data_IF_159057449222
#
_entry.id   IF_159057449222
#
_cell.length_a   1.000
_cell.length_b   1.000
_cell.length_c   1.000
_cell.angle_alpha   90.00
_cell.angle_beta   90.00
_cell.angle_gamma   90.00
#
_symmetry.space_group_name_H-M   'P 1'
#
loop_
_entity.id
_entity.type
_entity.pdbx_description
1 polymer ?
#
# COMPACT_ATOMS: atom_id res chain seq x y z
N UNK A 1 -4.75 -20.81 -22.50
CA UNK A 1 -4.24 -22.45 -22.02
C UNK A 1 -2.87 -22.70 -22.23
N UNK A 2 -2.29 -23.20 -21.38
CA UNK A 2 -0.68 -23.57 -21.10
C UNK A 2 -0.58 -25.02 -21.62
N UNK A 3 -0.10 -24.98 -22.35
CA UNK A 3 1.12 -26.56 -23.12
C UNK A 3 2.46 -26.79 -22.46
N UNK A 4 2.48 -27.68 -22.25
CA UNK A 4 3.96 -28.46 -21.63
C UNK A 4 3.74 -29.64 -21.11
N UNK A 5 5.24 -30.16 -21.19
CA UNK A 5 5.29 -31.54 -20.18
C UNK A 5 5.64 -30.90 -19.17
N UNK A 6 5.05 -31.57 -17.96
CA UNK A 6 5.31 -31.43 -16.40
C UNK A 6 6.59 -31.95 -16.36
N UNK A 7 7.45 -30.63 -15.60
CA UNK A 7 9.25 -31.63 -15.30
C UNK A 7 9.06 -31.73 -14.33
N UNK A 8 8.50 -30.78 -13.11
CA UNK A 8 8.15 -30.84 -11.83
C UNK A 8 7.03 -30.61 -11.33
N UNK A 9 6.86 -31.17 -10.31
CA UNK A 9 5.60 -31.07 -9.19
C UNK A 9 5.75 -31.51 -7.45
N UNK A 10 5.31 -30.43 -6.77
CA UNK A 10 5.35 -30.59 -5.42
C UNK A 10 4.17 -29.99 -5.50
N UNK A 11 3.77 -30.04 -3.54
CA UNK A 11 2.39 -29.92 -3.50
C UNK A 11 1.81 -28.62 -3.40
N UNK A 12 2.76 -27.62 -3.89
CA UNK A 12 2.78 -26.08 -4.06
C UNK A 12 2.64 -25.86 -5.67
N UNK A 13 3.27 -26.36 -6.03
CA UNK A 13 3.37 -26.32 -7.39
C UNK A 13 3.62 -26.94 -8.44
N UNK A 14 3.46 -26.58 -9.77
CA UNK A 14 3.42 -27.92 -10.97
C UNK A 14 4.68 -27.00 -11.71
N UNK A 15 5.27 -27.44 -12.62
CA UNK A 15 6.23 -26.96 -13.31
C UNK A 15 6.23 -27.58 -14.58
N UNK A 16 5.79 -26.76 -15.78
CA UNK A 16 5.18 -27.25 -17.34
C UNK A 16 6.79 -26.56 -18.38
N UNK A 17 7.43 -27.87 -18.84
CA UNK A 17 8.28 -27.09 -19.71
C UNK A 17 7.88 -27.70 -21.28
N UNK A 18 7.58 -26.71 -22.28
CA UNK A 18 7.66 -26.87 -23.60
C UNK A 18 9.36 -26.42 -24.24
N UNK A 19 9.56 -27.27 -25.35
CA UNK A 19 10.81 -26.84 -26.06
C UNK A 19 11.65 -25.57 -25.34
N UNK A 20 10.30 -23.62 -25.34
CA UNK A 20 11.25 -23.05 -25.57
C UNK A 20 10.60 -21.98 -24.44
N UNK A 21 9.74 -22.98 -23.39
CA UNK A 21 8.84 -22.16 -22.28
C UNK A 21 8.96 -22.68 -21.09
N UNK A 22 9.09 -22.02 -19.76
CA UNK A 22 9.32 -22.98 -18.61
C UNK A 22 7.86 -22.08 -18.05
N UNK A 23 6.84 -22.89 -17.85
CA UNK A 23 5.40 -22.44 -17.15
C UNK A 23 5.39 -23.05 -15.91
N UNK A 24 5.34 -21.85 -14.93
CA UNK A 24 5.22 -22.61 -13.22
C UNK A 24 3.54 -22.19 -12.81
N UNK A 25 2.58 -22.90 -12.23
CA UNK A 25 1.99 -22.75 -11.82
C UNK A 25 1.60 -23.04 -10.08
N UNK A 26 1.27 -22.07 -9.42
CA UNK A 26 1.79 -22.19 -7.98
C UNK A 26 0.07 -22.48 -7.20
N UNK A 27 -0.30 -23.84 -6.80
CA UNK A 27 -1.51 -24.36 -6.52
C UNK A 27 -1.97 -23.61 -5.08
N UNK A 28 -1.31 -22.86 -4.25
CA UNK A 28 -1.48 -21.84 -3.00
C UNK A 28 -1.99 -20.95 -3.58
N UNK A 29 -2.12 -20.09 -4.80
CA UNK A 29 -1.98 -19.18 -4.83
C UNK A 29 -3.09 -18.78 -6.35
N UNK A 30 -3.10 -19.93 -7.27
CA UNK A 30 -3.54 -20.19 -8.20
C UNK A 30 -3.21 -18.99 -9.33
N UNK A 31 -2.03 -18.34 -9.39
CA UNK A 31 -0.68 -18.12 -10.31
C UNK A 31 -0.21 -19.00 -11.45
N UNK A 32 -0.22 -18.06 -12.66
CA UNK A 32 0.56 -18.83 -13.51
C UNK A 32 1.11 -17.90 -14.54
N UNK A 33 2.98 -18.17 -14.34
CA UNK A 33 4.24 -17.45 -15.09
C UNK A 33 4.46 -18.13 -15.71
N UNK A 34 5.02 -17.25 -17.14
CA UNK A 34 5.78 -18.24 -18.21
C UNK A 34 7.07 -17.31 -18.23
N UNK A 35 8.09 -18.05 -18.65
CA UNK A 35 9.32 -17.65 -19.12
C UNK A 35 9.79 -18.22 -20.22
N UNK A 36 9.95 -17.79 -21.48
CA UNK A 36 10.39 -18.17 -22.87
C UNK A 36 11.60 -18.24 -22.76
N UNK A 37 12.55 -19.54 -22.97
CA UNK A 37 14.02 -19.84 -22.57
C UNK A 37 14.55 -19.23 -24.46
N UNK A 38 13.94 -19.69 -25.21
CA UNK A 38 14.33 -18.90 -26.73
C UNK A 38 13.22 -18.43 -27.46
N UNK A 39 12.54 -16.89 -27.22
CA UNK A 39 12.76 -15.75 -28.34
C UNK A 39 13.91 -15.33 -29.04
N UNK A 40 13.99 -15.95 -30.37
CA UNK A 40 15.04 -15.05 -31.02
C UNK A 40 14.77 -13.41 -30.81
N UNK A 41 15.14 -12.51 -29.98
CA UNK A 41 14.66 -10.87 -30.31
C UNK A 41 14.13 -10.41 -31.71
N UNK A 42 12.85 -10.39 -31.36
CA UNK A 42 12.04 -9.77 -32.28
C UNK A 42 11.93 -8.54 -31.41
N UNK A 43 12.07 -7.40 -32.21
CA UNK A 43 12.85 -6.26 -31.83
C UNK A 43 11.72 -5.78 -31.48
N UNK A 44 11.67 -5.91 -29.80
CA UNK A 44 10.99 -5.37 -28.59
C UNK A 44 12.33 -4.64 -28.85
N UNK A 45 12.08 -3.12 -28.79
CA UNK A 45 12.81 -2.41 -28.43
C UNK A 45 13.18 -2.57 -26.81
N UNK A 46 14.40 -2.92 -26.73
CA UNK A 46 14.34 -3.12 -24.89
C UNK A 46 14.72 -0.96 -24.58
N UNK A 47 13.71 -0.84 -24.34
CA UNK A 47 13.69 0.78 -23.70
C UNK A 47 15.13 0.33 -22.90
N UNK A 48 15.84 1.63 -23.11
CA UNK A 48 17.38 1.88 -23.06
C UNK A 48 17.22 1.57 -21.50
N UNK A 49 17.64 0.62 -20.76
CA UNK A 49 18.59 0.54 -19.28
C UNK A 49 18.83 1.76 -19.06
N UNK A 50 18.52 2.88 -18.62
CA UNK A 50 19.32 4.34 -18.12
C UNK A 50 20.67 3.94 -17.75
N UNK A 51 21.84 3.38 -18.30
CA UNK A 51 22.92 2.94 -17.43
C UNK A 51 24.03 3.95 -17.67
N UNK A 52 23.53 5.28 -18.20
CA UNK A 52 24.52 6.66 -18.05
C UNK A 52 23.88 8.17 -17.62
N UNK A 53 24.42 8.15 -16.81
CA UNK A 53 24.24 9.77 -15.90
C UNK A 53 23.07 10.95 -17.01
N UNK A 54 24.23 11.16 -18.19
CA UNK A 54 24.17 11.89 -19.40
C UNK A 54 22.50 11.22 -20.07
N UNK A 55 21.90 10.39 -19.78
CA UNK A 55 21.06 9.63 -20.80
C UNK A 55 20.04 9.66 -19.66
N UNK A 56 19.64 10.20 -18.49
CA UNK A 56 18.80 10.36 -17.40
C UNK A 56 18.14 11.71 -17.73
N UNK A 57 19.14 12.66 -17.63
CA UNK A 57 19.33 13.82 -17.46
C UNK A 57 18.98 14.68 -19.24
N UNK A 58 18.99 13.92 -19.86
CA UNK A 58 17.96 14.29 -21.17
C UNK A 58 16.64 13.67 -21.30
N UNK A 59 16.69 13.14 -20.76
CA UNK A 59 15.02 12.47 -20.38
C UNK A 59 14.43 13.29 -19.53
N UNK A 60 14.89 13.62 -18.34
CA UNK A 60 13.92 14.30 -17.50
C UNK A 60 14.32 16.03 -17.64
N UNK A 61 15.30 16.42 -18.39
CA UNK A 61 15.45 17.69 -18.44
C UNK A 61 15.99 18.44 -17.67
N UNK A 62 16.87 17.61 -16.53
CA UNK A 62 17.28 18.88 -15.54
C UNK A 62 17.93 17.43 -15.07
N UNK A 63 19.32 18.32 -14.37
CA UNK A 63 20.63 17.85 -14.09
C UNK A 63 20.37 17.67 -12.59
N UNK A 64 20.51 15.94 -12.37
CA UNK A 64 20.24 15.42 -10.81
C UNK A 64 22.17 15.21 -9.77
N UNK A 65 22.30 15.73 -8.98
CA UNK A 65 23.64 15.19 -8.47
C UNK A 65 23.50 14.12 -7.44
N UNK A 66 24.45 13.50 -7.21
CA UNK A 66 24.75 12.63 -5.67
C UNK A 66 24.45 13.06 -4.26
N UNK A 67 22.94 12.59 -3.83
CA UNK A 67 22.72 11.38 -3.60
C UNK A 67 21.67 10.86 -4.27
N UNK A 68 20.93 11.99 -4.98
CA UNK A 68 19.25 12.45 -5.39
C UNK A 68 19.33 11.06 -6.79
N UNK A 69 20.36 11.15 -7.59
CA UNK A 69 20.43 10.70 -8.72
C UNK A 69 20.58 9.01 -8.69
N UNK A 70 21.22 8.22 -7.87
CA UNK A 70 21.20 6.93 -7.51
C UNK A 70 19.96 6.55 -7.14
N UNK A 71 18.92 7.13 -6.23
CA UNK A 71 17.48 6.83 -5.50
C UNK A 71 16.39 7.14 -6.84
N UNK A 72 16.94 7.99 -7.70
CA UNK A 72 15.84 7.97 -8.56
C UNK A 72 16.25 7.32 -9.82
N UNK A 73 17.19 6.52 -10.08
CA UNK A 73 17.45 5.28 -10.80
C UNK A 73 16.74 4.36 -10.20
N UNK A 74 17.20 3.93 -8.73
CA UNK A 74 16.49 2.70 -8.28
C UNK A 74 15.02 2.78 -8.34
N UNK A 75 14.19 3.98 -8.07
CA UNK A 75 12.62 4.11 -8.28
C UNK A 75 12.03 3.85 -9.91
N UNK A 76 13.00 4.09 -10.87
CA UNK A 76 12.84 3.79 -12.61
C UNK A 76 12.91 2.39 -12.53
N UNK A 77 13.81 1.78 -11.78
CA UNK A 77 14.15 0.46 -12.20
C UNK A 77 13.36 -0.63 -11.65
N UNK A 78 12.69 0.45 -10.36
CA UNK A 78 11.54 -0.44 -9.79
C UNK A 78 10.22 -0.37 -10.35
N UNK A 79 9.64 0.56 -11.01
CA UNK A 79 8.81 1.32 -11.62
C UNK A 79 8.87 0.49 -12.99
N UNK A 80 10.23 0.08 -14.08
CA UNK A 80 9.98 -0.84 -14.88
C UNK A 80 10.17 -2.22 -14.86
N UNK A 81 10.75 -2.40 -13.80
CA UNK A 81 10.63 -3.80 -12.97
C UNK A 81 9.12 -4.77 -13.41
N UNK A 82 8.22 -4.33 -13.19
CA UNK A 82 7.12 -4.23 -13.07
C UNK A 82 6.76 -5.95 -11.87
N UNK A 83 7.97 -5.76 -11.06
CA UNK A 83 8.26 -6.33 -9.82
C UNK A 83 7.52 -5.76 -8.24
N UNK A 84 6.32 -5.88 -8.61
CA UNK A 84 5.29 -5.32 -7.05
C UNK A 84 5.69 -5.97 -6.23
N UNK A 85 6.58 -5.02 -4.60
CA UNK A 85 6.43 -5.40 -3.62
C UNK A 85 5.30 -5.65 -2.72
N UNK A 86 3.76 -5.62 -3.71
CA UNK A 86 2.95 -6.03 -3.09
C UNK A 86 2.72 -7.88 -2.90
N UNK A 87 3.12 -8.41 -4.08
CA UNK A 87 3.12 -9.21 -4.43
C UNK A 87 3.49 -11.00 -3.54
N UNK A 88 4.64 -10.29 -2.75
CA UNK A 88 5.72 -10.62 -1.55
C UNK A 88 4.83 -10.18 -0.35
N UNK A 89 4.12 -9.55 0.01
CA UNK A 89 3.17 -9.33 1.41
C UNK A 89 2.46 -10.79 2.28
N UNK A 90 2.85 -10.92 2.77
CA UNK A 90 2.17 -12.49 3.94
C UNK A 90 1.84 -11.91 4.61
N UNK A 91 0.21 -12.25 4.90
CA UNK A 91 -1.07 -11.33 5.45
C UNK A 91 -0.76 -11.72 7.44
N UNK A 92 -1.04 -11.14 8.09
CA UNK A 92 -0.51 -10.79 9.05
C UNK A 92 -1.67 -12.07 10.15
N UNK A 93 -1.33 -12.95 10.79
CA UNK A 93 -1.71 -13.27 11.58
C UNK A 93 -3.65 -13.09 12.38
N UNK A 94 -3.89 -14.63 12.75
CA UNK A 94 -5.11 -13.28 13.28
C UNK A 94 -4.69 -13.70 15.16
N UNK A 95 -5.67 -12.55 16.04
CA UNK A 95 -5.26 -12.67 16.74
C UNK A 95 -5.62 -13.32 18.18
N UNK A 96 -5.42 -14.40 18.67
CA UNK A 96 -5.32 -15.22 19.22
C UNK A 96 -5.50 -14.83 20.99
N UNK A 97 -5.01 -13.69 21.54
CA UNK A 97 -4.93 -13.10 22.20
C UNK A 97 -6.36 -12.71 22.83
N UNK A 98 -7.15 -13.08 24.24
CA UNK A 98 -8.66 -12.81 23.93
C UNK A 98 -8.33 -11.37 24.73
N UNK A 99 -9.54 -10.92 24.16
CA UNK A 99 -9.86 -9.36 24.65
C UNK A 99 -10.52 -9.28 25.77
N UNK A 100 -10.21 -7.72 27.08
CA UNK A 100 -10.75 -8.19 27.52
C UNK A 100 -12.00 -7.71 28.20
N UNK A 101 -12.95 -7.43 27.24
CA UNK A 101 -14.38 -7.27 27.17
C UNK A 101 -15.08 -8.88 26.86
N UNK A 102 -13.98 -9.93 26.88
CA UNK A 102 -14.90 -11.28 27.38
C UNK A 102 -13.75 -12.02 28.19
N UNK A 103 -13.17 -11.40 28.93
CA UNK A 103 -12.52 -11.56 30.28
C UNK A 103 -12.96 -11.37 31.40
N UNK A 104 -13.43 -10.14 31.58
CA UNK A 104 -14.52 -9.81 33.03
C UNK A 104 -16.15 -10.17 32.80
N UNK A 105 -16.36 -10.41 31.33
CA UNK A 105 -18.38 -10.95 31.08
C UNK A 105 -18.29 -12.38 31.62
N UNK A 106 -19.82 -12.09 32.33
CA UNK A 106 -20.32 -13.56 32.52
C UNK A 106 -20.94 -14.42 32.02
N UNK A 107 -20.66 -13.73 30.12
CA UNK A 107 -21.35 -14.07 28.78
C UNK A 107 -19.85 -15.25 29.02
N UNK A 108 -20.22 -16.30 29.09
CA UNK A 108 -19.22 -17.92 28.99
C UNK A 108 -19.61 -18.32 27.72
N UNK A 109 -21.30 -17.72 27.07
CA UNK A 109 -21.29 -18.42 25.92
C UNK A 109 -20.81 -17.60 24.55
N UNK A 110 -20.16 -16.22 24.44
CA UNK A 110 -19.25 -15.42 23.61
C UNK A 110 -18.12 -16.18 23.99
N UNK A 111 -17.58 -16.35 25.36
CA UNK A 111 -16.43 -16.92 25.37
C UNK A 111 -16.02 -17.85 24.72
N UNK A 112 -16.80 -18.93 24.82
CA UNK A 112 -16.88 -20.29 23.99
C UNK A 112 -16.77 -19.86 22.98
N UNK A 113 -17.62 -19.45 22.05
CA UNK A 113 -17.55 -19.07 20.91
C UNK A 113 -15.95 -18.24 20.64
N UNK A 114 -15.58 -17.37 20.98
CA UNK A 114 -14.21 -16.86 20.56
C UNK A 114 -13.05 -18.35 20.67
N UNK A 115 -13.46 -18.76 21.74
CA UNK A 115 -11.99 -20.25 21.68
C UNK A 115 -12.09 -21.08 20.97
N UNK A 116 -13.39 -21.35 21.06
CA UNK A 116 -14.12 -22.77 19.77
C UNK A 116 -13.43 -22.19 18.57
N UNK A 117 -13.47 -21.09 17.91
CA UNK A 117 -13.17 -20.53 16.49
C UNK A 117 -11.66 -20.42 16.28
N UNK A 118 -10.88 -19.50 17.68
CA UNK A 118 -9.47 -19.75 17.21
C UNK A 118 -8.92 -21.43 17.73
N UNK A 119 -9.49 -22.14 18.62
CA UNK A 119 -9.13 -23.45 18.27
C UNK A 119 -8.91 -24.12 17.06
N UNK A 120 -10.10 -23.96 16.13
CA UNK A 120 -10.37 -24.29 14.71
C UNK A 120 -9.47 -23.63 13.75
N UNK A 121 -9.17 -22.38 13.91
CA UNK A 121 -8.61 -21.29 13.16
C UNK A 121 -6.62 -22.06 13.09
N UNK A 122 -6.27 -21.92 13.85
CA UNK A 122 -4.82 -22.67 14.18
C UNK A 122 -4.53 -24.39 13.64
N UNK A 123 -5.35 -24.69 13.20
CA UNK A 123 -5.13 -26.45 12.84
C UNK A 123 -4.70 -26.18 11.29
N UNK A 124 -3.30 -26.73 11.33
CA UNK A 124 -2.67 -26.73 10.08
C UNK A 124 -3.44 -27.33 8.82
N UNK A 125 -3.85 -27.15 7.57
CA UNK A 125 -4.06 -28.41 6.75
C UNK A 125 -5.65 -28.47 6.31
N UNK A 126 -6.32 -28.29 5.62
CA UNK A 126 -7.48 -29.34 5.05
C UNK A 126 -8.90 -28.46 5.46
N UNK A 127 -8.78 -27.51 5.85
CA UNK A 127 -10.49 -27.11 6.15
C UNK A 127 -10.88 -26.56 5.17
N UNK A 128 -12.18 -27.16 4.75
CA UNK A 128 -12.77 -26.67 3.77
C UNK A 128 -13.70 -25.37 3.63
N UNK A 129 -13.51 -24.70 2.66
CA UNK A 129 -14.38 -22.83 2.97
C UNK A 129 -15.51 -22.96 3.13
N UNK A 130 -16.64 -24.37 3.12
CA UNK A 130 -17.28 -24.16 3.93
C UNK A 130 -16.99 -24.21 5.62
N UNK A 131 -16.23 -24.90 5.82
CA UNK A 131 -16.02 -25.11 7.70
C UNK A 131 -15.59 -23.43 8.08
N UNK A 132 -14.77 -23.08 7.12
CA UNK A 132 -14.31 -21.74 7.59
C UNK A 132 -15.55 -20.70 7.54
N UNK A 133 -16.34 -20.84 6.94
CA UNK A 133 -17.42 -19.82 6.33
C UNK A 133 -18.49 -19.94 7.75
N UNK A 134 -18.63 -21.35 8.25
CA UNK A 134 -19.43 -21.59 9.85
C UNK A 134 -18.90 -20.90 11.27
N UNK A 135 -16.96 -20.92 10.77
CA UNK A 135 -17.00 -19.92 11.67
C UNK A 135 -16.97 -18.46 11.75
N UNK A 136 -16.98 -18.36 10.57
CA UNK A 136 -17.47 -16.36 10.41
C UNK A 136 -18.39 -16.53 10.56
N UNK A 137 -19.70 -16.77 10.73
CA UNK A 137 -21.04 -17.03 10.92
C UNK A 137 -21.31 -17.26 12.41
N UNK A 138 -20.14 -17.69 13.48
CA UNK A 138 -19.74 -17.38 14.94
C UNK A 138 -19.00 -16.15 15.08
N UNK A 139 -18.24 -15.46 14.74
CA UNK A 139 -18.08 -14.47 14.80
C UNK A 139 -18.85 -13.54 14.35
N UNK A 140 -19.76 -13.62 13.52
CA UNK A 140 -20.65 -12.53 13.56
C UNK A 140 -21.54 -12.47 14.46
N UNK A 141 -21.64 -12.98 15.24
CA UNK A 141 -23.06 -13.46 16.20
C UNK A 141 -22.23 -12.78 16.90
N UNK A 142 -21.17 -12.75 17.21
CA UNK A 142 -20.44 -11.99 18.52
C UNK A 142 -19.88 -10.02 18.17
N UNK A 143 -19.48 -10.10 16.91
CA UNK A 143 -19.91 -8.57 16.01
C UNK A 143 -21.27 -8.67 16.24
N UNK A 144 -22.40 -8.90 16.06
CA UNK A 144 -23.35 -8.21 16.66
C UNK A 144 -23.92 -7.91 17.95
N UNK A 145 -23.29 -8.62 18.50
CA UNK A 145 -23.27 -8.19 20.23
C UNK A 145 -22.47 -7.15 21.05
N UNK A 146 -21.35 -7.15 19.85
CA UNK A 146 -20.23 -6.62 20.53
C UNK A 146 -19.34 -5.80 19.02
N UNK A 147 -20.25 -4.95 18.73
CA UNK A 147 -20.41 -4.03 16.98
C UNK A 147 -18.85 -3.28 17.37
N UNK A 148 -18.48 -2.49 18.19
CA UNK A 148 -17.41 -1.49 18.04
C UNK A 148 -15.91 -2.07 18.52
N UNK A 149 -15.82 -3.16 18.60
CA UNK A 149 -14.69 -4.61 18.66
C UNK A 149 -13.73 -4.38 17.42
N UNK A 150 -13.08 -3.88 17.29
CA UNK A 150 -11.99 -3.85 16.04
C UNK A 150 -11.06 -5.20 16.05
N UNK A 151 -11.06 -5.83 17.12
CA UNK A 151 -10.79 -7.12 16.74
C UNK A 151 -11.34 -8.13 16.75
N UNK A 152 -12.75 -7.84 17.04
CA UNK A 152 -13.91 -9.37 16.11
C UNK A 152 -13.44 -8.82 14.56
N UNK A 153 -13.59 -7.59 14.08
CA UNK A 153 -13.52 -7.55 12.58
C UNK A 153 -12.10 -7.78 12.12
N UNK A 154 -11.09 -7.60 12.65
CA UNK A 154 -9.67 -8.07 12.28
C UNK A 154 -10.11 -9.39 12.33
N UNK A 155 -10.14 -10.25 12.94
CA UNK A 155 -10.53 -12.13 12.89
C UNK A 155 -11.25 -12.12 12.04
N UNK A 156 -12.08 -11.22 11.88
CA UNK A 156 -13.49 -11.92 10.53
C UNK A 156 -13.07 -11.75 9.56
N UNK A 157 -12.23 -10.52 9.22
CA UNK A 157 -11.46 -10.08 7.84
C UNK A 157 -10.17 -11.58 7.55
N UNK A 158 -9.57 -11.79 9.17
CA UNK A 158 -8.83 -12.72 8.55
C UNK A 158 -9.53 -14.75 7.99
N UNK A 159 -10.88 -14.84 8.99
CA UNK A 159 -11.29 -16.09 8.47
C UNK A 159 -11.97 -15.95 6.52
N UNK A 160 -12.58 -14.57 6.56
CA UNK A 160 -12.85 -14.67 5.29
C UNK A 160 -11.72 -14.59 4.07
N UNK A 161 -10.22 -14.30 4.61
CA UNK A 161 -9.19 -14.22 3.70
C UNK A 161 -9.27 -15.95 3.77
N UNK A 162 -8.79 -16.46 4.69
CA UNK A 162 -8.46 -17.87 4.23
C UNK A 162 -9.61 -18.51 3.99
N UNK A 163 -11.18 -18.17 3.41
CA UNK A 163 -11.91 -18.55 2.84
C UNK A 163 -11.65 -18.12 0.91
N UNK A 164 -10.50 -17.07 1.14
CA UNK A 164 -10.43 -16.43 -0.21
C UNK A 164 -11.35 -15.81 -0.64
N UNK A 165 -12.41 -15.42 0.17
CA UNK A 165 -13.22 -14.20 0.06
C UNK A 165 -12.63 -12.72 0.23
N UNK A 166 -11.65 -12.78 -0.50
CA UNK A 166 -10.63 -11.27 -0.75
C UNK A 166 -11.58 -9.74 -0.46
N UNK A 167 -12.94 -9.65 -1.37
CA UNK A 167 -14.07 -8.45 -1.22
C UNK A 167 -14.00 -7.95 0.21
N UNK A 168 -14.65 -9.09 0.76
CA UNK A 168 -15.70 -9.13 2.15
C UNK A 168 -13.97 -9.58 3.59
N UNK A 169 -13.14 -10.23 3.37
CA UNK A 169 -11.78 -9.65 4.08
C UNK A 169 -11.57 -8.08 3.68
N UNK A 170 -11.16 -7.72 2.93
CA UNK A 170 -10.92 -6.65 3.15
C UNK A 170 -12.08 -5.35 3.51
N UNK A 171 -12.96 -5.35 3.54
CA UNK A 171 -14.29 -4.56 3.94
C UNK A 171 -13.94 -4.82 5.64
N UNK A 172 -13.61 -6.01 5.89
CA UNK A 172 -13.55 -6.58 7.61
C UNK A 172 -12.30 -5.71 8.02
N UNK A 173 -11.25 -5.77 7.22
CA UNK A 173 -10.02 -5.06 7.79
C UNK A 173 -9.98 -3.40 8.03
N UNK A 174 -10.56 -3.14 6.25
CA UNK A 174 -10.93 -1.38 6.44
C UNK A 174 -11.74 -1.39 7.79
N UNK A 175 -12.98 -1.92 8.47
CA UNK A 175 -13.82 -1.58 9.87
C UNK A 175 -12.60 -1.74 10.95
N UNK A 176 -12.05 -2.80 10.68
CA UNK A 176 -10.98 -2.86 11.69
C UNK A 176 -9.85 -1.51 12.27
N UNK A 177 -9.26 -1.14 11.53
CA UNK A 177 -8.53 0.11 10.92
C UNK A 177 -9.39 1.55 11.41
N UNK A 178 -10.74 1.57 10.84
CA UNK A 178 -11.39 2.51 11.35
C UNK A 178 -11.64 2.43 12.68
N UNK A 179 -11.80 1.35 13.32
CA UNK A 179 -12.07 1.09 14.80
C UNK A 179 -10.98 0.91 15.85
N UNK A 180 -9.58 1.41 15.41
CA UNK A 180 -8.69 0.81 16.53
C UNK A 180 -7.21 1.91 15.83
N UNK A 181 -7.15 2.36 14.48
CA UNK A 181 -6.24 2.89 13.95
C UNK A 181 -4.57 2.10 13.92
N UNK A 182 -5.05 0.52 14.01
CA UNK A 182 -3.75 -0.29 14.10
C UNK A 182 -3.38 -0.74 12.56
N UNK A 183 -1.96 -0.54 12.47
CA UNK A 183 -1.13 -0.29 11.14
C UNK A 183 -1.47 -1.71 10.55
N UNK A 184 -1.45 -2.69 11.42
CA UNK A 184 -1.68 -4.39 10.81
C UNK A 184 -2.85 -4.76 9.93
N UNK A 185 -3.63 -3.81 10.50
CA UNK A 185 -5.31 -4.36 9.80
C UNK A 185 -4.98 -3.56 8.79
N UNK A 186 -4.39 -2.47 8.56
CA UNK A 186 -4.39 -1.54 7.08
C UNK A 186 -3.30 -2.41 6.72
N UNK A 187 -2.13 -3.17 7.10
CA UNK A 187 -1.33 -4.47 6.37
C UNK A 187 -2.42 -5.39 5.16
N UNK A 188 -2.93 -5.72 6.52
CA UNK A 188 -3.71 -6.76 5.62
C UNK A 188 -5.01 -6.45 4.83
N UNK A 189 -5.40 -5.29 4.75
CA UNK A 189 -6.13 -4.73 4.19
C UNK A 189 -5.70 -4.52 2.87
N UNK A 190 -4.35 -3.90 2.65
CA UNK A 190 -3.30 -3.43 1.43
C UNK A 190 -3.57 -5.36 0.88
N UNK A 191 -3.52 -5.97 1.36
CA UNK A 191 -3.09 -7.26 0.54
C UNK A 191 -4.64 -7.92 0.34
N UNK A 192 -5.78 -8.28 0.87
CA UNK A 192 -6.75 -7.88 0.28
C UNK A 192 -7.43 -7.49 -0.30
N UNK A 193 -7.17 -5.92 -0.59
CA UNK A 193 -7.63 -5.45 -1.94
C UNK A 193 -6.63 -5.92 -3.07
N UNK A 194 -5.48 -6.18 -2.60
CA UNK A 194 -4.29 -6.99 -3.58
C UNK A 194 -5.08 -7.77 -4.03
N UNK A 195 -5.44 -9.25 -3.92
CA UNK A 195 -5.98 -10.23 -4.16
C UNK A 195 -7.58 -9.90 -4.96
N UNK A 196 -8.11 -8.97 -4.21
CA UNK A 196 -9.59 -8.66 -4.90
C UNK A 196 -9.65 -7.54 -6.04
N UNK A 197 -8.22 -7.42 -6.50
CA UNK A 197 -7.86 -6.60 -7.72
C UNK A 197 -8.42 -4.75 -7.95
N UNK A 198 -8.89 -4.57 -6.21
CA UNK A 198 -8.70 -3.29 -5.72
C UNK A 198 -8.14 -2.07 -6.25
N UNK A 199 -7.57 -1.97 -6.87
CA UNK A 199 -6.64 -0.95 -7.06
C UNK A 199 -7.04 0.32 -6.61
N UNK A 200 -7.45 0.73 -6.86
CA UNK A 200 -7.86 2.39 -5.70
C UNK A 200 -7.64 1.81 -4.57
N UNK A 201 -8.16 1.22 -3.97
CA UNK A 201 -8.06 0.80 -2.16
C UNK A 201 -6.93 0.55 -2.08
N UNK A 202 -6.18 -0.15 -3.08
CA UNK A 202 -4.89 -0.80 -2.52
C UNK A 202 -3.68 0.89 -2.09
N UNK A 203 -3.88 1.63 -3.29
CA UNK A 203 -3.05 3.03 -3.09
C UNK A 203 -3.50 3.91 -2.17
N UNK A 204 -4.75 4.42 -1.99
CA UNK A 204 -5.42 4.94 -0.96
C UNK A 204 -5.17 4.04 0.46
N UNK A 205 -4.93 2.91 0.75
CA UNK A 205 -4.57 2.45 2.00
C UNK A 205 -3.35 2.10 2.21
N UNK A 206 -2.20 2.30 1.48
CA UNK A 206 -0.99 2.45 1.12
C UNK A 206 -0.28 4.17 1.52
N UNK A 207 -1.37 4.75 0.85
CA UNK A 207 -1.16 6.42 1.77
C UNK A 207 -1.45 6.16 3.03
N UNK A 208 -2.68 5.69 3.73
CA UNK A 208 -3.00 5.55 5.26
C UNK A 208 -1.88 5.21 5.83
N UNK A 209 -1.12 3.94 5.15
CA UNK A 209 -0.13 3.33 5.86
C UNK A 209 1.41 3.87 5.72
N UNK A 210 1.54 4.68 4.90
CA UNK A 210 2.54 5.64 5.04
C UNK A 210 2.66 7.19 5.86
N UNK A 211 1.43 7.59 5.90
CA UNK A 211 1.01 9.04 6.49
C UNK A 211 1.82 8.78 8.15
N UNK A 212 2.70 9.92 8.05
CA UNK A 212 3.61 10.56 9.04
C UNK A 212 4.44 9.32 8.96
N UNK A 213 5.05 8.26 8.22
CA UNK A 213 6.36 7.09 8.44
C UNK A 213 7.53 8.05 8.15
N UNK A 214 7.76 8.05 9.44
CA UNK A 214 9.29 8.68 9.21
C UNK A 214 10.67 7.66 8.58
N UNK A 215 10.34 6.87 8.43
CA UNK A 215 11.59 5.53 7.80
C UNK A 215 10.93 5.44 6.40
N UNK A 216 11.38 6.09 5.45
CA UNK A 216 11.15 6.07 3.90
C UNK A 216 12.03 5.04 3.49
N UNK A 217 13.22 4.97 3.90
CA UNK A 217 14.24 4.35 3.34
C UNK A 217 14.24 2.68 3.41
N UNK A 218 13.78 2.20 4.82
CA UNK A 218 13.30 0.47 5.31
C UNK A 218 12.05 0.67 4.80
N UNK A 219 11.42 1.32 4.27
CA UNK A 219 9.57 1.03 4.49
C UNK A 219 9.77 0.06 2.63
N UNK A 220 9.44 -0.40 2.36
CA UNK A 220 9.05 -1.58 1.11
C UNK A 220 8.54 -0.66 0.29
N UNK A 221 7.21 -0.04 1.01
CA UNK A 221 6.07 0.00 0.01
C UNK A 221 6.20 1.46 -0.36
N UNK A 222 7.07 2.36 0.23
CA UNK A 222 6.93 4.04 -0.47
C UNK A 222 7.58 3.65 -1.58
N UNK A 223 8.37 3.15 -2.66
CA UNK A 223 9.01 2.85 -4.30
C UNK A 223 7.26 2.37 -4.70
N UNK A 224 6.76 1.30 -4.11
CA UNK A 224 4.99 1.22 -4.77
C UNK A 224 4.10 2.23 -4.75
N UNK A 225 3.90 2.95 -3.79
CA UNK A 225 3.26 4.23 -3.64
C UNK A 225 3.97 5.22 -4.39
N UNK A 226 4.68 5.43 -4.56
CA UNK A 226 5.50 6.19 -5.65
C UNK A 226 5.03 6.18 -6.72
N UNK A 227 5.10 4.97 -7.50
CA UNK A 227 4.72 3.97 -8.85
C UNK A 227 3.32 4.27 -8.69
N UNK A 228 2.47 3.57 -7.99
CA UNK A 228 1.05 4.17 -7.86
C UNK A 228 0.71 5.14 -8.25
N UNK A 229 0.84 6.32 -7.36
CA UNK A 229 0.52 7.70 -7.69
C UNK A 229 1.35 8.45 -8.83
N UNK A 230 2.26 8.27 -9.87
CA UNK A 230 2.70 8.24 -10.88
C UNK A 230 1.97 7.64 -11.51
N UNK A 231 1.50 6.53 -11.78
CA UNK A 231 0.83 5.99 -13.04
C UNK A 231 -0.35 6.51 -13.21
N UNK A 232 -1.30 6.85 -11.63
CA UNK A 232 -2.69 7.20 -11.71
C UNK A 232 -2.81 8.60 -11.54
N UNK A 233 -1.67 9.06 -11.72
CA UNK A 233 -2.13 10.47 -11.61
C UNK A 233 -2.51 11.16 -10.29
N UNK A 234 -2.65 10.06 -8.78
CA UNK A 234 -3.17 10.66 -7.32
C UNK A 234 -1.56 11.45 -7.00
N UNK A 235 -1.47 12.52 -7.82
CA UNK A 235 -0.74 13.67 -7.03
C UNK A 235 -0.62 14.44 -5.80
N UNK A 236 -2.10 14.78 -5.72
CA UNK A 236 -2.64 15.40 -4.60
C UNK A 236 -2.43 14.78 -3.41
N UNK A 237 -2.74 12.82 -3.07
CA UNK A 237 -2.65 12.17 -2.46
C UNK A 237 -0.82 11.70 -2.10
N UNK A 238 -0.30 11.83 -3.31
CA UNK A 238 1.26 11.81 -3.28
C UNK A 238 1.77 12.70 -1.84
N UNK A 239 1.54 14.21 -2.72
CA UNK A 239 1.97 15.34 -1.95
C UNK A 239 1.10 15.63 -0.51
N UNK A 240 0.18 14.50 0.14
CA UNK A 240 -0.35 14.74 0.73
C UNK A 240 0.23 13.83 2.08
N UNK A 241 0.86 12.44 1.70
CA UNK A 241 1.31 11.60 2.26
C UNK A 241 3.01 12.02 2.26
N UNK A 242 3.44 12.77 1.72
CA UNK A 242 5.29 13.69 1.53
C UNK A 242 5.07 14.37 2.68
N UNK A 243 4.11 15.12 2.34
CA UNK A 243 4.14 16.48 3.72
C UNK A 243 3.86 16.03 5.09
N UNK A 244 2.88 15.02 5.20
CA UNK A 244 3.26 14.30 6.59
C UNK A 244 3.82 13.72 6.82
N UNK A 245 4.97 13.41 6.21
CA UNK A 245 6.31 12.26 6.19
C UNK A 245 7.33 13.08 6.29
N UNK A 246 7.46 14.50 6.10
CA UNK A 246 8.27 15.33 6.29
C UNK A 246 8.41 16.05 7.00
N UNK A 247 7.23 16.01 8.03
CA UNK A 247 6.91 17.09 9.43
C UNK A 247 7.60 15.81 10.20
N UNK A 248 7.91 14.20 10.19
CA UNK A 248 8.40 13.90 10.81
C UNK A 248 9.88 12.86 10.63
N UNK A 249 10.29 13.01 9.74
CA UNK A 249 11.50 12.90 9.12
C UNK A 249 12.56 13.36 9.83
N UNK A 250 13.88 12.85 10.56
CA UNK A 250 15.01 13.67 11.21
C UNK A 250 16.33 13.68 10.53
N UNK A 251 16.14 12.56 9.74
CA UNK A 251 17.58 12.50 9.43
C UNK A 251 17.82 12.53 7.56
N UNK A 252 19.15 13.07 7.19
CA UNK A 252 19.35 13.26 5.71
C UNK A 252 18.69 12.01 4.85
N UNK A 253 18.86 11.28 4.82
CA UNK A 253 19.04 9.43 4.10
C UNK A 253 17.52 9.90 3.79
N UNK A 254 16.62 9.59 4.89
CA UNK A 254 15.05 10.07 4.55
C UNK A 254 14.37 10.99 3.71
N UNK A 255 14.97 12.68 4.17
CA UNK A 255 14.57 13.78 3.26
C UNK A 255 15.58 13.65 1.48
N UNK A 256 16.48 12.86 1.53
CA UNK A 256 16.54 12.48 0.45
C UNK A 256 16.04 11.38 -0.83
N UNK A 257 15.49 10.66 0.17
CA UNK A 257 14.33 9.48 -0.75
C UNK A 257 13.66 10.23 -1.13
N UNK A 258 12.48 11.07 0.10
CA UNK A 258 11.68 11.92 -0.21
C UNK A 258 11.90 12.84 -1.40
N UNK A 259 12.41 13.59 -1.39
CA UNK A 259 13.48 14.65 -2.57
C UNK A 259 12.98 14.31 -3.93
N UNK A 260 14.11 12.96 -4.10
CA UNK A 260 14.00 11.92 -5.27
C UNK A 260 12.40 11.94 -5.68
N UNK A 261 11.94 11.13 -4.61
CA UNK A 261 10.30 10.19 -5.05
C UNK A 261 9.22 11.51 -5.41
N UNK A 262 9.33 12.60 -4.80
CA UNK A 262 8.78 14.02 -5.34
C UNK A 262 9.28 14.26 -7.23
N UNK A 263 10.43 14.10 -7.03
CA UNK A 263 11.43 14.73 -8.58
C UNK A 263 10.43 13.45 -9.78
N UNK A 264 10.78 12.17 -9.24
CA UNK A 264 10.21 10.93 -9.83
C UNK A 264 8.45 10.93 -9.93
N UNK A 265 7.41 11.50 -9.50
CA UNK A 265 6.42 11.49 -9.58
C UNK A 265 6.23 12.76 -9.91
N UNK A 266 7.00 13.71 -9.98
CA UNK A 266 6.11 15.21 -10.71
C UNK A 266 6.89 15.53 -12.00
N UNK A 267 7.83 14.65 -12.54
CA UNK A 267 8.48 15.30 -13.79
C UNK A 267 8.12 15.42 -14.79
N UNK A 268 6.79 14.59 -15.16
CA UNK A 268 6.14 14.66 -16.21
C UNK A 268 5.05 15.61 -16.28
N UNK A 269 4.99 16.41 -15.45
CA UNK A 269 4.04 17.52 -14.96
C UNK A 269 4.24 18.57 -15.63
N UNK A 270 4.11 19.14 -17.19
CA UNK A 270 3.93 20.56 -17.55
C UNK A 270 4.33 21.97 -16.77
N UNK A 271 3.10 21.81 -15.85
CA UNK A 271 2.77 22.77 -15.07
C UNK A 271 3.96 22.95 -13.74
N UNK A 272 4.24 21.69 -13.12
CA UNK A 272 5.60 22.05 -12.63
C UNK A 272 6.74 21.57 -12.84
N UNK A 273 6.88 21.79 -14.56
CA UNK A 273 8.72 21.38 -15.03
C UNK A 273 9.50 22.14 -14.26
N UNK A 274 9.26 23.86 -14.71
CA UNK A 274 9.96 25.16 -13.67
C UNK A 274 10.59 24.88 -12.54
N UNK A 275 9.27 24.48 -11.97
CA UNK A 275 9.32 24.13 -10.52
C UNK A 275 10.18 23.33 -9.94
N UNK A 276 10.04 22.33 -10.50
CA UNK A 276 11.20 20.95 -10.51
C UNK A 276 12.28 21.62 -10.81
N UNK A 277 12.77 22.10 -12.14
CA UNK A 277 14.02 22.61 -12.32
C UNK A 277 14.54 23.35 -11.28
N UNK A 278 13.90 24.43 -10.79
CA UNK A 278 14.39 25.34 -9.83
C UNK A 278 14.62 24.71 -8.23
N UNK A 279 13.73 23.65 -8.03
CA UNK A 279 13.93 23.18 -6.94
C UNK A 279 15.23 22.08 -7.00
N UNK A 280 15.74 21.27 -7.97
CA UNK A 280 16.77 20.61 -8.55
C UNK A 280 17.86 21.54 -8.38
N UNK A 281 17.90 22.76 -8.95
CA UNK A 281 19.45 23.80 -9.06
C UNK A 281 19.78 24.25 -7.74
N UNK A 282 18.23 24.40 -6.86
CA UNK A 282 18.82 24.90 -5.22
C UNK A 282 19.35 23.85 -4.41
N UNK A 283 18.78 23.19 -4.42
CA UNK A 283 19.05 21.49 -3.54
C UNK A 283 20.41 21.11 -3.66
N UNK A 284 20.94 21.05 -4.58
CA UNK A 284 22.94 21.48 -5.59
C UNK A 284 23.41 21.95 -4.83
N UNK A 285 23.00 23.21 -4.62
CA UNK A 285 23.38 24.23 -3.66
C UNK A 285 23.89 24.38 -2.41
N UNK A 286 23.06 23.15 -1.37
CA UNK A 286 22.99 22.99 -0.17
C UNK A 286 22.25 21.64 0.11
N UNK A 287 22.67 21.07 -0.67
CA UNK A 287 22.66 19.30 -0.61
C UNK A 287 22.88 18.60 1.23
N UNK A 288 23.59 19.06 1.75
CA UNK A 288 23.73 18.91 3.08
C UNK A 288 23.07 19.66 4.35
N UNK A 289 22.14 20.89 3.70
CA UNK A 289 21.34 21.61 4.66
C UNK A 289 19.75 21.13 4.70
N UNK A 290 19.78 19.96 6.00
CA UNK A 290 18.61 19.45 6.11
C UNK A 290 17.48 20.30 6.24
N UNK A 291 17.50 21.65 6.71
CA UNK A 291 16.22 22.33 6.89
C UNK A 291 16.53 23.00 5.66
N UNK A 292 17.19 23.39 4.99
CA UNK A 292 16.94 24.02 3.78
C UNK A 292 15.82 23.20 2.65
N UNK A 293 16.66 22.07 2.72
CA UNK A 293 16.14 20.63 1.81
C UNK A 293 14.44 20.72 2.42
N UNK A 294 13.97 20.87 4.15
CA UNK A 294 12.71 20.72 4.37
C UNK A 294 11.95 21.56 3.69
N UNK A 295 12.18 22.95 3.79
CA UNK A 295 11.54 24.36 3.33
C UNK A 295 11.57 24.29 2.00
N UNK A 296 12.06 23.75 1.09
CA UNK A 296 12.19 23.91 -0.18
C UNK A 296 11.11 22.61 -0.70
N UNK A 297 11.11 21.04 -0.04
CA UNK A 297 10.44 20.18 -0.43
C UNK A 297 8.77 21.01 0.31
N UNK A 298 8.51 21.62 1.55
CA UNK A 298 7.43 22.04 2.20
C UNK A 298 6.53 22.96 1.09
N UNK A 299 7.52 23.93 0.30
CA UNK A 299 6.97 25.07 -0.53
C UNK A 299 6.60 24.26 -1.65
N UNK A 300 7.66 23.30 -2.23
CA UNK A 300 6.93 22.45 -3.44
C UNK A 300 5.71 21.86 -3.11
N UNK A 301 5.35 21.49 -1.79
CA UNK A 301 4.07 20.38 -1.50
C UNK A 301 3.07 21.67 -1.67
N UNK A 302 3.11 22.30 -1.12
CA UNK A 302 1.98 23.40 -0.79
C UNK A 302 1.58 24.53 -2.11
N UNK A 303 2.57 24.14 -3.15
CA UNK A 303 2.28 24.84 -4.55
C UNK A 303 1.29 23.48 -5.24
N UNK A 304 1.61 22.51 -4.88
CA UNK A 304 0.80 21.01 -5.66
C UNK A 304 -0.54 20.81 -5.87
N UNK A 305 -0.59 21.38 -4.12
CA UNK A 305 -1.96 21.31 -3.40
C UNK A 305 -3.21 22.50 -4.07
N UNK A 306 -2.19 23.71 -3.87
CA UNK A 306 -2.88 24.79 -4.28
C UNK A 306 -3.47 24.43 -5.89
N UNK A 307 -2.59 23.85 -6.43
CA UNK A 307 -2.76 23.64 -7.96
C UNK A 307 -4.18 22.78 -8.38
N UNK A 308 -4.45 22.21 -7.95
CA UNK A 308 -5.64 21.24 -7.65
C UNK A 308 -5.20 20.11 -9.24
N UNK A 309 -3.71 19.73 -9.22
CA UNK A 309 -3.22 18.74 -10.05
C UNK A 309 -3.99 17.07 -9.84
N UNK A 310 -3.91 16.83 -10.22
CA UNK A 310 -4.76 15.03 -10.67
C UNK A 310 -6.27 14.74 -10.10
N UNK A 311 -6.08 13.87 -9.83
CA UNK A 311 -7.50 13.30 -8.85
C UNK A 311 -7.68 13.77 -7.67
N UNK A 312 -8.90 14.54 -7.10
CA UNK A 312 -8.67 15.06 -5.96
C UNK A 312 -9.16 13.30 -4.55
N UNK A 313 -8.51 12.89 -4.13
CA UNK A 313 -9.13 12.23 -3.11
C UNK A 313 -9.88 12.16 -2.03
N UNK A 314 -10.87 12.54 -1.99
CA UNK A 314 -12.01 13.12 -0.82
C UNK A 314 -11.93 11.87 -0.01
N UNK A 315 -11.86 10.77 -0.11
CA UNK A 315 -11.93 9.88 0.83
C UNK A 315 -10.27 9.69 1.76
N UNK A 316 -9.86 10.24 1.30
CA UNK A 316 -8.11 10.77 1.95
C UNK A 316 -7.89 11.82 2.46
N UNK A 317 -8.74 12.13 2.40
CA UNK A 317 -8.90 14.05 2.46
C UNK A 317 -9.54 13.99 4.20
N UNK A 318 -11.02 13.28 3.70
CA UNK A 318 -12.09 12.60 5.01
C UNK A 318 -11.46 11.86 6.37
N UNK A 319 -10.44 10.83 5.35
CA UNK A 319 -9.93 10.65 6.94
C UNK A 319 -8.65 11.14 7.84
N UNK A 320 -8.37 12.27 6.67
CA UNK A 320 -7.50 13.14 7.26
C UNK A 320 -7.51 13.92 8.32
N UNK A 321 -8.69 14.72 7.91
CA UNK A 321 -9.52 15.66 8.19
C UNK A 321 -11.09 15.86 8.92
N UNK A 322 -11.28 14.62 9.31
CA UNK A 322 -12.67 14.22 9.27
C UNK A 322 -14.19 14.86 8.48
N UNK A 323 -15.10 14.73 8.47
CA UNK A 323 -16.49 15.46 8.18
C UNK A 323 -16.09 16.71 7.98
N UNK A 324 -16.00 18.14 6.83
CA UNK A 324 -16.41 19.09 6.84
C UNK A 324 -17.71 19.86 7.78
N UNK A 325 -18.26 18.45 7.81
CA UNK A 325 -19.78 19.50 8.22
C UNK A 325 -20.13 19.45 9.21
N UNK A 326 -19.47 19.06 10.50
CA UNK A 326 -20.11 19.25 11.90
C UNK A 326 -19.76 20.74 12.42
N UNK A 327 -19.46 21.82 11.60
CA UNK A 327 -19.25 23.01 12.50
C UNK A 327 -19.71 24.27 11.97
N UNK A 328 -21.54 23.90 11.83
CA UNK A 328 -21.99 25.49 11.04
C UNK A 328 -23.56 24.87 11.69
N UNK A 329 -23.77 24.42 12.68
CA UNK A 329 -25.40 24.50 13.31
C UNK A 329 -25.31 24.18 15.11
N UNK A 330 -24.61 25.00 15.86
CA UNK A 330 -24.81 25.64 17.31
C UNK A 330 -24.57 27.04 17.56
N UNK A 331 -24.47 27.94 17.28
CA UNK A 331 -24.99 29.29 16.95
C UNK A 331 -25.94 30.31 17.06
N UNK A 332 -27.31 29.82 17.53
CA UNK A 332 -28.85 30.48 17.68
C UNK A 332 -29.70 29.66 18.33
N UNK A 333 -29.54 29.23 19.74
CA UNK A 333 -31.32 29.76 20.46
C UNK A 333 -30.65 29.19 21.66
N UNK A 334 -30.48 30.06 22.28
CA UNK A 334 -30.69 30.87 24.13
C UNK A 334 -30.46 31.80 24.61
N UNK A 335 -31.22 33.01 23.90
CA UNK A 335 -31.59 34.04 25.10
C UNK A 335 -32.57 34.43 24.95
N UNK A 336 -33.78 34.11 25.68
CA UNK A 336 -35.03 34.15 25.96
C UNK A 336 -35.22 33.96 27.18
N UNK A 337 -34.47 34.12 28.34
CA UNK A 337 -35.78 34.05 29.42
C UNK A 337 -35.29 35.09 30.33
#
# INVERSE_FOLDING_TARGET
VIQGYVTDFDDDMILLTDENVISGVSLNSVHSWQVYINKEQDDISCKNTITNNEQIEQNIGFHLLEPFIHIYKKLNEFNDSKDSVLFRMVPKEAISKVPDFLKNSDDNASRSIWDSVLAKLNKPSGTKNGDIEELSDQFIKLLNKYPSQSILEYNLGYLKLKASNYPSAAKHFDNAYILSSKRESLYNSIYAHLQAGNKKMITLNLAKYLYGEPNIVENKFWSEFSCLCKERQEFSLFASVADSTLNVIEDTENINWLFASIIFVFENIPELAAKVQAMCEDMKSNVNDIDHARELIQSFLTDVQLMEIGFDNKDFKKWVFGDETEVLVVSNESEHE
#
